data_IF_413771204128
#
_entry.id   IF_413771204128
#
_cell.length_a   1.000
_cell.length_b   1.000
_cell.length_c   1.000
_cell.angle_alpha   90.00
_cell.angle_beta   90.00
_cell.angle_gamma   90.00
#
_symmetry.space_group_name_H-M   'P 1'
#
loop_
_entity.id
_entity.type
_entity.pdbx_description
1 polymer ?
#
# COMPACT_ATOMS: atom_id res chain seq x y z
N UNK A 1 -58.47 -74.96 -4.91
CA UNK A 1 -57.49 -74.56 -5.90
C UNK A 1 -57.71 -72.83 -5.99
N UNK A 2 -56.36 -72.25 -5.05
CA UNK A 2 -56.15 -71.05 -4.48
C UNK A 2 -55.16 -70.71 -5.36
N UNK A 3 -54.85 -69.55 -6.13
CA UNK A 3 -53.51 -68.83 -6.78
C UNK A 3 -53.31 -67.94 -5.44
N UNK A 4 -52.37 -67.62 -5.28
CA UNK A 4 -51.28 -67.17 -4.67
C UNK A 4 -50.31 -66.15 -5.38
N UNK A 5 -50.68 -64.94 -5.41
CA UNK A 5 -49.55 -63.63 -6.57
C UNK A 5 -48.73 -63.49 -5.15
N UNK A 6 -47.50 -63.47 -5.57
CA UNK A 6 -46.40 -62.72 -4.71
C UNK A 6 -45.94 -61.51 -5.59
N UNK A 7 -46.12 -60.47 -4.98
CA UNK A 7 -45.68 -59.32 -4.80
C UNK A 7 -44.43 -58.90 -4.60
N UNK A 8 -43.30 -59.04 -6.16
CA UNK A 8 -42.17 -58.65 -5.20
C UNK A 8 -41.67 -57.16 -5.18
N UNK A 9 -41.67 -56.56 -3.81
CA UNK A 9 -41.05 -55.52 -3.51
C UNK A 9 -40.07 -55.07 -4.09
N UNK A 10 -39.53 -54.28 -4.85
CA UNK A 10 -38.35 -53.85 -5.37
C UNK A 10 -38.01 -52.60 -4.61
N UNK A 11 -36.80 -52.88 -3.81
CA UNK A 11 -36.21 -51.85 -3.09
C UNK A 11 -35.57 -51.13 -4.08
N UNK A 12 -35.32 -49.64 -3.97
CA UNK A 12 -34.41 -49.01 -5.11
C UNK A 12 -33.56 -48.19 -4.00
N UNK A 13 -32.28 -48.44 -3.32
CA UNK A 13 -31.58 -47.72 -2.77
C UNK A 13 -31.15 -46.68 -3.69
N UNK A 14 -31.54 -45.25 -3.73
CA UNK A 14 -31.19 -44.25 -3.82
C UNK A 14 -29.45 -43.86 -3.32
N UNK A 15 -28.39 -44.39 -3.90
CA UNK A 15 -27.17 -44.01 -3.29
C UNK A 15 -27.08 -42.41 -3.81
N UNK A 16 -27.11 -41.62 -2.35
CA UNK A 16 -26.88 -39.88 -2.52
C UNK A 16 -25.35 -40.19 -2.76
N UNK A 17 -24.57 -40.27 -3.72
CA UNK A 17 -22.86 -39.74 -3.29
C UNK A 17 -23.08 -38.53 -3.61
N UNK A 18 -22.95 -37.78 -2.52
CA UNK A 18 -22.50 -36.22 -2.34
C UNK A 18 -21.14 -36.11 -2.77
N UNK A 19 -21.02 -35.73 -4.16
CA UNK A 19 -19.78 -35.12 -4.36
C UNK A 19 -19.25 -34.23 -3.65
N UNK A 20 -18.91 -33.96 -2.91
CA UNK A 20 -18.19 -32.63 -2.22
C UNK A 20 -17.10 -32.00 -2.60
N UNK A 21 -18.04 -31.18 -3.89
CA UNK A 21 -16.96 -30.60 -4.29
C UNK A 21 -15.71 -29.55 -3.43
N UNK A 22 -14.80 -30.30 -3.29
CA UNK A 22 -14.04 -29.57 -2.64
C UNK A 22 -13.16 -28.39 -3.14
N UNK A 23 -13.73 -27.06 -2.71
CA UNK A 23 -13.46 -25.68 -3.44
C UNK A 23 -11.89 -26.26 -2.38
N UNK A 24 -11.22 -25.93 -3.43
CA UNK A 24 -9.64 -25.23 -3.11
C UNK A 24 -9.61 -24.00 -3.13
N UNK A 25 -9.89 -23.54 -1.62
CA UNK A 25 -10.24 -21.83 -1.46
C UNK A 25 -8.60 -21.87 -1.93
N UNK A 26 -8.75 -20.41 -3.43
CA UNK A 26 -7.78 -19.81 -4.11
C UNK A 26 -6.76 -19.54 -3.00
N UNK A 27 -5.45 -20.07 -2.78
CA UNK A 27 -4.43 -19.44 -1.70
C UNK A 27 -3.85 -18.24 -2.50
N UNK A 28 -4.47 -17.22 -1.60
CA UNK A 28 -4.09 -15.48 -2.01
C UNK A 28 -2.41 -15.17 -1.53
N UNK A 29 -1.77 -14.55 -2.50
CA UNK A 29 -0.14 -14.43 -2.15
C UNK A 29 -0.30 -13.40 -1.16
N UNK A 30 0.95 -13.82 -0.61
CA UNK A 30 1.04 -12.21 0.77
C UNK A 30 1.87 -11.20 -0.33
N UNK A 31 2.75 -11.69 -1.90
CA UNK A 31 3.54 -10.62 -2.37
C UNK A 31 3.85 -11.39 -3.55
N UNK A 32 3.80 -10.27 -4.86
CA UNK A 32 4.20 -10.87 -5.70
C UNK A 32 5.66 -10.61 -6.49
N UNK A 33 5.76 -10.96 -7.48
CA UNK A 33 7.11 -11.00 -8.17
C UNK A 33 7.69 -9.68 -8.99
N UNK A 34 5.99 -9.44 -9.21
CA UNK A 34 6.31 -7.67 -10.57
C UNK A 34 6.05 -7.09 -9.58
N UNK A 35 6.27 -5.33 -9.94
CA UNK A 35 5.85 -4.32 -9.34
C UNK A 35 4.17 -4.00 -9.67
N UNK A 36 3.82 -4.15 -10.68
CA UNK A 36 2.38 -4.23 -10.97
C UNK A 36 1.76 -5.41 -11.76
N UNK A 37 1.04 -6.40 -11.43
CA UNK A 37 0.25 -7.09 -11.60
C UNK A 37 -0.77 -6.75 -12.28
N UNK A 38 -1.46 -5.86 -12.70
CA UNK A 38 -2.71 -5.41 -13.49
C UNK A 38 -2.18 -4.20 -14.16
N UNK A 39 -0.60 -4.13 -14.83
CA UNK A 39 -0.04 -3.46 -16.08
C UNK A 39 -0.82 -3.62 -17.09
N UNK A 40 -1.35 -4.98 -17.57
CA UNK A 40 -1.78 -5.21 -18.59
C UNK A 40 -3.34 -4.87 -18.96
N UNK A 41 -3.98 -4.77 -17.73
CA UNK A 41 -5.49 -4.01 -17.93
C UNK A 41 -5.53 -2.87 -18.56
N UNK A 42 -6.98 -2.58 -18.98
CA UNK A 42 -7.56 -1.10 -19.83
C UNK A 42 -7.26 -0.39 -18.66
N UNK A 43 -6.70 0.60 -19.43
CA UNK A 43 -6.90 2.03 -18.60
C UNK A 43 -8.49 2.36 -18.46
N UNK A 44 -8.87 3.04 -17.37
CA UNK A 44 -10.34 3.81 -17.11
C UNK A 44 -10.24 4.99 -17.71
N UNK A 45 -11.64 5.48 -18.09
CA UNK A 45 -11.91 6.55 -18.45
C UNK A 45 -11.44 7.57 -17.69
N UNK A 46 -11.09 8.99 -17.53
CA UNK A 46 -10.91 9.19 -16.56
C UNK A 46 -11.36 10.90 -16.73
N UNK A 47 -12.37 11.50 -16.67
CA UNK A 47 -13.03 12.47 -16.70
C UNK A 47 -12.62 13.67 -16.42
N UNK A 48 -12.85 15.10 -16.69
CA UNK A 48 -12.54 16.50 -16.18
C UNK A 48 -13.44 16.12 -14.91
N UNK A 49 -13.03 17.48 -14.05
CA UNK A 49 -13.78 17.72 -12.86
C UNK A 49 -15.40 18.22 -12.91
N UNK A 50 -15.61 18.25 -14.12
CA UNK A 50 -16.82 18.84 -14.53
C UNK A 50 -17.90 17.66 -14.57
N UNK A 51 -17.69 16.58 -15.47
CA UNK A 51 -17.88 15.05 -15.97
C UNK A 51 -18.12 14.36 -14.48
N UNK A 52 -17.35 14.78 -13.49
CA UNK A 52 -17.59 13.48 -12.06
C UNK A 52 -18.37 13.85 -11.62
N UNK A 53 -19.19 13.08 -10.47
CA UNK A 53 -20.50 12.53 -10.24
C UNK A 53 -20.05 13.32 -8.72
N UNK A 54 -20.81 14.11 -8.39
CA UNK A 54 -20.78 14.04 -6.92
C UNK A 54 -20.95 13.45 -5.32
N UNK A 55 -20.03 12.36 -4.93
CA UNK A 55 -20.24 11.18 -4.07
C UNK A 55 -19.82 11.95 -2.47
N UNK A 56 -20.40 11.88 -1.81
CA UNK A 56 -20.13 12.37 -0.01
C UNK A 56 -19.49 11.14 0.43
N UNK A 57 -19.77 9.82 0.18
CA UNK A 57 -19.52 8.90 0.96
C UNK A 57 -18.27 8.59 0.29
N UNK A 58 -17.55 7.77 1.09
CA UNK A 58 -16.78 6.84 0.45
C UNK A 58 -16.89 6.09 -1.09
N UNK A 59 -16.15 6.02 -1.47
CA UNK A 59 -16.30 4.93 -2.91
C UNK A 59 -16.10 3.79 -2.33
N UNK A 60 -16.44 3.17 -3.53
CA UNK A 60 -16.72 1.79 -2.96
C UNK A 60 -15.51 1.21 -4.32
N UNK A 61 -14.37 0.39 -3.10
CA UNK A 61 -13.21 -0.14 -3.97
C UNK A 61 -13.70 -1.35 -4.45
N UNK A 62 -14.69 -1.86 -5.06
CA UNK A 62 -14.86 -2.62 -5.89
C UNK A 62 -15.60 -2.89 -7.00
N UNK A 63 -16.15 -1.35 -6.91
CA UNK A 63 -16.74 -0.76 -8.04
C UNK A 63 -15.57 -0.54 -9.64
N UNK A 64 -16.16 -0.87 -10.69
CA UNK A 64 -15.24 -0.91 -11.86
C UNK A 64 -15.33 0.80 -11.90
N UNK A 65 -14.49 1.53 -12.41
CA UNK A 65 -14.60 3.00 -12.62
C UNK A 65 -15.29 3.04 -13.50
N UNK A 66 -15.40 2.21 -14.67
CA UNK A 66 -16.18 2.50 -15.89
C UNK A 66 -17.92 2.38 -15.75
N UNK A 67 -17.76 2.26 -14.58
CA UNK A 67 -19.48 1.76 -13.87
C UNK A 67 -20.59 0.45 -14.50
N UNK A 68 -19.48 -0.51 -14.94
CA UNK A 68 -20.16 -1.64 -15.76
C UNK A 68 -20.29 -2.74 -14.96
N UNK A 69 -20.14 -2.10 -13.32
CA UNK A 69 -20.54 -3.47 -12.67
C UNK A 69 -19.58 -3.04 -11.38
N UNK A 70 -19.84 -4.38 -10.58
CA UNK A 70 -19.02 -4.47 -9.12
C UNK A 70 -18.40 -5.70 -8.90
N UNK A 71 -17.26 -6.25 -8.52
CA UNK A 71 -16.62 -7.48 -8.21
C UNK A 71 -16.06 -7.87 -6.88
N UNK A 72 -16.33 -8.38 -5.77
CA UNK A 72 -15.73 -9.08 -4.63
C UNK A 72 -15.06 -10.15 -4.96
N UNK A 73 -14.97 -10.99 -6.30
CA UNK A 73 -13.99 -11.80 -6.77
C UNK A 73 -12.14 -11.18 -6.44
N UNK A 74 -11.43 -12.12 -5.61
CA UNK A 74 -10.23 -12.19 -5.63
C UNK A 74 -9.40 -11.75 -7.65
N UNK A 75 -9.83 -12.95 -8.04
CA UNK A 75 -9.16 -12.62 -9.04
C UNK A 75 -9.32 -11.50 -10.11
N UNK A 76 -10.42 -10.69 -10.08
CA UNK A 76 -10.45 -9.49 -10.60
C UNK A 76 -10.14 -8.60 -9.83
N UNK A 77 -9.41 -8.64 -8.53
CA UNK A 77 -9.06 -7.53 -7.20
C UNK A 77 -7.56 -6.78 -8.23
N UNK A 78 -6.98 -7.38 -9.36
CA UNK A 78 -5.79 -6.77 -9.75
C UNK A 78 -6.05 -6.05 -11.06
N UNK A 79 -7.23 -5.80 -11.18
CA UNK A 79 -7.99 -4.94 -12.46
C UNK A 79 -8.37 -3.68 -11.60
N UNK A 80 -9.19 -3.84 -10.63
CA UNK A 80 -9.65 -2.64 -10.01
C UNK A 80 -7.97 -1.83 -8.83
N UNK A 81 -7.61 -2.68 -8.68
CA UNK A 81 -6.48 -2.27 -8.21
C UNK A 81 -5.98 -1.06 -9.31
N UNK A 82 -5.46 -1.62 -10.18
CA UNK A 82 -5.23 -0.71 -11.83
C UNK A 82 -5.89 0.38 -11.79
N UNK A 83 -7.06 0.02 -12.19
CA UNK A 83 -7.83 0.92 -12.46
C UNK A 83 -7.74 2.60 -11.09
N UNK A 84 -7.90 1.99 -9.85
CA UNK A 84 -7.53 2.99 -8.54
C UNK A 84 -6.01 3.62 -8.53
N UNK A 85 -5.06 2.84 -9.22
CA UNK A 85 -3.83 3.40 -8.90
C UNK A 85 -3.57 4.32 -10.50
N UNK A 86 -4.63 3.94 -11.52
CA UNK A 86 -4.60 5.27 -12.93
C UNK A 86 -5.33 6.69 -12.01
N UNK A 87 -6.08 5.92 -11.47
CA UNK A 87 -7.12 7.29 -10.70
C UNK A 87 -6.06 8.27 -10.00
N UNK A 88 -5.66 7.45 -8.84
CA UNK A 88 -4.65 8.26 -8.05
C UNK A 88 -3.54 9.05 -8.90
N UNK A 89 -2.80 8.53 -10.27
CA UNK A 89 -2.06 9.38 -11.18
C UNK A 89 -2.40 10.26 -11.59
N UNK A 90 -3.76 10.16 -12.24
CA UNK A 90 -4.58 11.24 -13.14
C UNK A 90 -4.73 12.64 -12.08
N UNK A 91 -5.72 12.08 -11.19
CA UNK A 91 -5.98 13.42 -10.51
C UNK A 91 -4.69 13.64 -9.50
N UNK A 92 -4.13 12.92 -8.46
CA UNK A 92 -3.69 13.24 -7.48
C UNK A 92 -1.82 13.40 -7.82
N UNK A 93 -1.05 12.29 -8.35
CA UNK A 93 0.44 12.29 -7.96
C UNK A 93 1.22 12.55 -9.20
N UNK A 94 0.29 12.22 -10.29
CA UNK A 94 1.06 12.03 -12.19
C UNK A 94 1.23 10.44 -12.17
N UNK A 95 1.30 10.49 -13.23
CA UNK A 95 1.87 9.27 -13.76
C UNK A 95 3.69 8.29 -13.63
N UNK A 96 3.35 7.84 -12.95
CA UNK A 96 4.55 6.73 -11.91
C UNK A 96 5.06 6.30 -13.55
N UNK A 97 6.56 6.47 -13.93
CA UNK A 97 7.22 6.13 -15.17
C UNK A 97 7.17 4.83 -15.16
N UNK A 98 7.56 3.93 -16.35
CA UNK A 98 7.75 2.44 -16.43
C UNK A 98 8.69 2.27 -16.67
N UNK A 99 10.15 1.85 -16.04
CA UNK A 99 11.11 1.57 -16.56
C UNK A 99 11.52 -0.02 -16.96
N UNK A 100 12.32 -0.72 -18.23
CA UNK A 100 12.33 -1.46 -18.77
C UNK A 100 13.56 -2.54 -17.56
N UNK A 101 13.72 -3.30 -17.07
CA UNK A 101 14.88 -3.85 -16.82
C UNK A 101 15.91 -3.54 -17.50
N UNK A 102 16.18 -3.72 -19.13
CA UNK A 102 17.16 -3.70 -19.59
C UNK A 102 17.87 -2.04 -19.67
N UNK A 103 17.14 -0.96 -18.99
CA UNK A 103 17.68 0.22 -18.80
C UNK A 103 18.16 0.28 -17.28
N UNK A 104 18.55 -0.70 -16.76
CA UNK A 104 18.87 -0.61 -15.09
C UNK A 104 19.97 -1.32 -15.01
N UNK A 105 21.19 -1.14 -14.53
CA UNK A 105 22.08 -1.42 -13.92
C UNK A 105 22.11 -1.91 -12.76
N UNK A 106 22.86 -2.30 -12.01
CA UNK A 106 22.78 -2.38 -10.33
C UNK A 106 24.51 -2.92 -10.17
N UNK A 107 25.02 -3.05 -8.68
CA UNK A 107 26.26 -2.85 -8.49
C UNK A 107 26.32 -3.20 -6.74
N UNK A 108 26.93 -3.52 -6.07
CA UNK A 108 26.95 -3.51 -4.45
C UNK A 108 28.44 -2.83 -4.32
N UNK A 109 28.91 -1.93 -3.92
CA UNK A 109 29.72 -1.46 -3.29
C UNK A 109 29.90 -1.26 -1.37
N UNK A 110 30.90 -1.68 -1.00
CA UNK A 110 31.01 -1.34 0.53
C UNK A 110 29.73 -1.39 1.17
N UNK A 111 28.90 -2.19 1.01
CA UNK A 111 27.59 -2.68 1.54
C UNK A 111 26.74 -1.60 0.95
N UNK A 112 27.05 -1.18 -0.43
CA UNK A 112 25.85 0.16 -0.84
C UNK A 112 25.45 -0.04 -2.19
N UNK A 113 24.29 -0.43 -2.26
CA UNK A 113 23.26 -0.88 -3.55
C UNK A 113 23.85 0.16 -4.06
N UNK A 114 24.39 0.21 -5.73
CA UNK A 114 23.84 1.44 -6.58
C UNK A 114 23.72 0.65 -7.44
N UNK A 115 22.08 2.22 -8.30
CA UNK A 115 21.05 1.28 -9.41
C UNK A 115 21.33 2.53 -10.19
N UNK A 116 22.02 2.09 -11.68
CA UNK A 116 22.01 3.25 -12.65
C UNK A 116 20.27 3.10 -13.47
N UNK A 117 19.59 3.98 -13.66
CA UNK A 117 18.92 3.66 -14.53
C UNK A 117 19.05 5.00 -15.96
N UNK A 118 19.35 4.43 -16.60
CA UNK A 118 19.25 5.18 -18.03
C UNK A 118 18.09 5.05 -19.11
N UNK A 119 17.21 6.60 -19.08
CA UNK A 119 16.60 6.41 -20.33
C UNK A 119 16.98 7.62 -21.15
N UNK A 120 16.71 7.86 -22.66
CA UNK A 120 17.00 8.44 -23.69
C UNK A 120 18.46 8.97 -22.92
N UNK A 121 19.31 8.32 -23.08
CA UNK A 121 20.71 8.66 -22.59
C UNK A 121 20.89 9.29 -21.63
N UNK A 122 20.23 9.81 -20.94
CA UNK A 122 20.67 10.25 -19.61
C UNK A 122 20.31 9.12 -18.47
N UNK A 123 21.26 9.16 -17.67
CA UNK A 123 21.61 8.25 -16.73
C UNK A 123 21.20 9.00 -14.93
N UNK A 124 20.28 8.48 -13.98
CA UNK A 124 19.77 8.33 -12.21
C UNK A 124 20.71 7.28 -11.81
N UNK A 125 21.63 7.98 -10.68
CA UNK A 125 22.16 6.89 -10.30
C UNK A 125 22.09 6.70 -8.92
N UNK A 126 21.04 5.85 -8.67
CA UNK A 126 20.14 5.97 -6.53
C UNK A 126 21.49 4.89 -5.76
N UNK A 127 21.76 5.40 -4.93
CA UNK A 127 22.15 4.18 -3.47
C UNK A 127 21.56 4.58 -2.45
N UNK A 128 21.90 3.09 -2.11
CA UNK A 128 20.82 2.94 -0.93
C UNK A 128 21.85 1.87 -0.23
N UNK A 129 22.18 2.51 1.46
CA UNK A 129 23.28 2.12 2.29
C UNK A 129 22.56 0.94 2.67
N UNK A 130 23.05 -0.58 2.73
CA UNK A 130 22.71 -1.88 3.28
C UNK A 130 23.22 -2.02 4.77
N UNK A 131 22.96 -2.30 6.06
CA UNK A 131 23.18 -2.83 7.32
C UNK A 131 22.78 -4.14 6.82
N UNK A 132 23.55 -5.24 7.03
CA UNK A 132 23.60 -6.54 7.33
C UNK A 132 23.18 -6.41 8.73
N UNK A 133 22.51 -7.99 8.91
CA UNK A 133 22.97 -8.74 10.57
C UNK A 133 23.89 -9.51 10.16
N UNK A 134 24.56 -10.07 10.74
CA UNK A 134 25.42 -11.07 11.16
C UNK A 134 24.64 -12.68 10.28
N UNK A 135 25.96 -13.33 9.56
CA UNK A 135 25.22 -14.85 9.05
C UNK A 135 25.27 -14.13 7.46
N UNK A 136 25.15 -15.32 7.19
CA UNK A 136 25.12 -15.47 5.17
C UNK A 136 24.26 -15.31 4.49
N UNK A 137 22.74 -14.69 5.44
CA UNK A 137 21.91 -14.49 4.27
C UNK A 137 21.16 -15.82 3.84
N UNK A 138 20.24 -15.66 2.83
CA UNK A 138 19.42 -14.29 2.32
C UNK A 138 18.52 -13.83 3.40
N UNK A 139 18.55 -12.48 4.08
CA UNK A 139 17.72 -11.72 5.14
C UNK A 139 16.53 -11.05 4.12
N UNK A 140 15.42 -11.50 4.86
CA UNK A 140 14.62 -10.62 4.91
C UNK A 140 15.11 -9.08 5.03
N UNK A 141 14.10 -7.86 4.50
CA UNK A 141 14.58 -6.29 4.92
C UNK A 141 13.52 -5.75 5.02
N UNK A 142 13.94 -4.28 5.71
CA UNK A 142 13.17 -3.85 5.67
C UNK A 142 13.66 -1.92 4.77
N UNK A 143 13.40 -1.63 3.92
CA UNK A 143 13.53 -0.33 3.17
C UNK A 143 12.57 1.05 4.37
N UNK A 144 13.78 1.45 4.89
CA UNK A 144 13.42 2.62 5.77
C UNK A 144 13.34 4.10 4.93
N UNK A 145 12.53 4.57 4.69
CA UNK A 145 13.08 6.11 4.12
C UNK A 145 13.47 6.93 5.21
N UNK A 146 14.59 7.81 4.35
CA UNK A 146 15.46 8.40 5.86
C UNK A 146 16.48 7.52 6.36
N UNK A 147 16.23 6.91 6.82
CA UNK A 147 17.09 5.76 7.61
C UNK A 147 16.75 4.90 7.73
N UNK A 148 17.62 3.42 7.76
CA UNK A 148 17.15 2.31 7.50
C UNK A 148 16.25 1.49 7.92
N UNK A 149 15.59 1.96 9.54
CA UNK A 149 13.89 1.47 9.52
C UNK A 149 13.08 2.90 9.26
N UNK A 150 13.30 3.69 8.65
CA UNK A 150 12.66 4.79 9.26
C UNK A 150 12.49 5.38 10.05
N UNK A 151 11.30 5.74 11.00
CA UNK A 151 11.44 5.99 12.76
C UNK A 151 11.12 4.84 13.19
N UNK A 152 11.15 3.83 13.04
CA UNK A 152 10.87 2.78 14.35
C UNK A 152 12.61 2.30 14.04
N UNK A 153 11.66 1.65 16.23
CA UNK A 153 13.26 1.44 16.95
C UNK A 153 13.92 0.66 15.81
N UNK A 154 15.35 0.15 15.77
CA UNK A 154 16.50 -0.17 15.26
C UNK A 154 16.53 -2.12 15.61
N UNK A 155 16.00 -2.01 16.75
CA UNK A 155 15.98 -3.39 17.38
C UNK A 155 14.97 -3.88 17.23
N UNK A 156 13.88 -3.82 17.16
CA UNK A 156 12.77 -4.32 16.18
C UNK A 156 12.97 -5.46 15.40
N UNK A 157 14.14 -4.67 14.49
CA UNK A 157 14.23 -5.59 12.95
C UNK A 157 15.64 -6.13 13.53
N UNK A 158 16.93 -5.63 13.98
CA UNK A 158 18.31 -6.62 14.77
C UNK A 158 18.21 -7.69 15.05
N UNK A 159 16.87 -7.57 16.59
CA UNK A 159 16.88 -8.36 16.87
C UNK A 159 16.32 -9.98 16.25
N UNK A 160 15.51 -9.81 15.24
CA UNK A 160 15.09 -10.78 14.25
C UNK A 160 15.58 -11.26 12.77
N UNK A 161 17.52 -10.32 13.02
CA UNK A 161 18.18 -10.52 11.61
C UNK A 161 17.26 -10.17 10.20
N UNK A 162 17.05 -9.19 10.55
CA UNK A 162 16.47 -8.00 9.54
C UNK A 162 16.97 -7.02 8.60
N UNK A 163 17.70 -7.52 7.43
CA UNK A 163 18.21 -6.02 6.96
C UNK A 163 17.76 -5.06 6.62
N UNK A 164 18.72 -3.31 6.76
CA UNK A 164 18.33 -2.56 7.22
C UNK A 164 18.51 -1.84 5.70
N UNK A 165 17.43 -1.25 4.54
CA UNK A 165 18.01 -0.68 3.64
C UNK A 165 17.38 0.74 3.49
N UNK A 166 18.76 1.73 3.65
CA UNK A 166 18.26 3.17 3.94
C UNK A 166 17.92 3.83 2.42
N UNK A 167 16.97 4.66 2.29
CA UNK A 167 16.16 4.63 1.08
C UNK A 167 16.30 6.70 1.46
N UNK A 168 17.10 7.19 0.64
CA UNK A 168 17.40 8.33 0.73
C UNK A 168 16.69 9.29 -0.81
N UNK A 169 15.60 9.60 -0.36
CA UNK A 169 14.13 9.91 -1.34
C UNK A 169 14.95 11.68 -2.31
N UNK A 170 15.93 12.44 -1.52
CA UNK A 170 16.60 13.75 -2.09
C UNK A 170 17.21 12.65 -3.85
N UNK A 171 17.55 11.87 -3.63
CA UNK A 171 18.26 11.79 -5.07
C UNK A 171 17.53 11.40 -6.19
N UNK A 172 15.95 11.55 -5.96
CA UNK A 172 14.88 11.24 -7.11
C UNK A 172 14.02 13.00 -7.05
N UNK A 173 13.79 13.73 -5.79
CA UNK A 173 12.91 14.20 -5.41
C UNK A 173 13.29 14.94 -4.39
N UNK A 174 13.42 16.48 -4.07
CA UNK A 174 13.59 17.04 -2.74
C UNK A 174 11.97 17.24 -2.38
N UNK A 175 12.07 17.77 -1.20
CA UNK A 175 10.68 17.41 -0.53
C UNK A 175 9.96 18.54 -0.57
N UNK A 176 10.34 19.69 -1.20
CA UNK A 176 9.86 20.84 -1.59
C UNK A 176 10.41 21.40 -3.00
N UNK A 177 10.06 20.01 -3.56
CA UNK A 177 10.70 20.12 -5.42
C UNK A 177 10.38 21.64 -6.24
N UNK A 178 11.27 21.83 -7.09
CA UNK A 178 11.17 22.85 -7.88
C UNK A 178 10.91 22.04 -9.52
N UNK A 179 9.87 22.17 -9.35
CA UNK A 179 9.41 21.71 -10.52
C UNK A 179 9.78 21.27 -11.91
N UNK A 180 10.36 20.38 -12.48
CA UNK A 180 10.55 20.73 -13.98
C UNK A 180 12.69 20.80 -13.67
N UNK A 181 12.77 20.57 -12.60
CA UNK A 181 14.23 20.88 -11.56
C UNK A 181 14.66 20.15 -10.68
N UNK A 182 14.22 19.18 -10.78
CA UNK A 182 14.51 17.71 -9.95
C UNK A 182 15.57 16.52 -10.43
N UNK A 183 16.22 16.15 -9.99
CA UNK A 183 16.84 14.74 -10.04
C UNK A 183 16.20 13.68 -11.79
N UNK A 184 14.95 13.48 -11.08
CA UNK A 184 14.17 12.38 -11.76
C UNK A 184 14.04 13.29 -13.53
N UNK A 185 13.91 14.67 -13.18
CA UNK A 185 13.70 15.39 -14.47
C UNK A 185 14.52 15.20 -15.37
N UNK A 186 16.21 14.90 -15.23
CA UNK A 186 16.81 14.38 -15.73
C UNK A 186 16.27 13.35 -17.26
N UNK A 187 15.68 12.28 -16.23
CA UNK A 187 15.44 11.24 -16.79
C UNK A 187 13.89 11.31 -17.88
N UNK A 188 13.16 12.47 -17.47
CA UNK A 188 11.56 12.66 -17.89
C UNK A 188 11.64 14.25 -17.43
N UNK A 189 12.29 14.58 -18.45
CA UNK A 189 11.63 16.33 -18.26
C UNK A 189 10.81 17.03 -19.11
N UNK A 190 9.91 16.37 -19.46
CA UNK A 190 8.40 17.10 -19.96
C UNK A 190 7.38 16.03 -18.93
N UNK A 191 7.81 15.64 -17.72
CA UNK A 191 7.04 15.10 -16.37
C UNK A 191 6.77 16.60 -15.46
N UNK A 192 7.01 17.77 -15.63
CA UNK A 192 7.23 18.77 -14.71
C UNK A 192 5.81 18.79 -13.82
N UNK A 193 4.73 17.92 -14.17
CA UNK A 193 3.60 17.97 -13.28
C UNK A 193 3.52 16.98 -11.83
N UNK A 194 4.72 16.41 -11.90
CA UNK A 194 4.40 14.92 -11.43
C UNK A 194 4.69 15.52 -9.64
N UNK A 195 4.16 14.74 -9.12
CA UNK A 195 4.47 14.86 -7.38
C UNK A 195 5.26 14.08 -6.64
N UNK A 196 5.36 14.86 -6.04
CA UNK A 196 6.57 13.85 -5.01
C UNK A 196 6.52 12.29 -4.87
N UNK A 197 5.90 11.99 -4.09
CA UNK A 197 4.64 10.46 -4.13
C UNK A 197 4.94 9.92 -5.27
N UNK A 198 4.79 10.45 -6.56
CA UNK A 198 5.09 9.79 -7.55
C UNK A 198 6.24 9.69 -8.04
N UNK A 199 7.17 10.35 -7.82
CA UNK A 199 8.55 10.24 -8.34
C UNK A 199 9.48 8.99 -6.65
N UNK A 200 9.10 9.40 -5.36
CA UNK A 200 9.70 8.58 -4.30
C UNK A 200 9.42 7.02 -4.70
N UNK A 201 7.99 6.85 -5.05
CA UNK A 201 7.51 5.89 -5.06
C UNK A 201 8.25 4.90 -6.23
N UNK A 202 8.14 5.82 -7.37
CA UNK A 202 9.17 5.48 -8.71
C UNK A 202 10.66 5.20 -7.84
N UNK A 203 11.09 5.92 -7.24
CA UNK A 203 12.66 5.62 -6.60
C UNK A 203 12.98 4.34 -5.66
N UNK A 204 12.37 3.98 -5.14
CA UNK A 204 11.82 2.65 -4.13
C UNK A 204 11.88 1.78 -4.83
N UNK A 205 11.05 1.46 -6.24
CA UNK A 205 10.92 0.56 -6.79
C UNK A 205 12.22 0.10 -8.01
N UNK A 206 12.81 0.82 -8.23
CA UNK A 206 13.99 1.33 -8.92
C UNK A 206 15.37 0.47 -7.89
N UNK A 207 15.06 0.82 -6.80
CA UNK A 207 16.00 0.01 -5.09
C UNK A 207 15.43 -1.03 -5.90
N UNK A 208 14.56 -1.74 -5.45
CA UNK A 208 13.93 -3.69 -5.52
C UNK A 208 14.52 -3.53 -6.63
N UNK A 209 14.68 -3.32 -8.37
CA UNK A 209 14.91 -3.55 -9.06
C UNK A 209 16.16 -3.82 -9.04
N UNK A 210 17.21 -2.81 -8.75
CA UNK A 210 18.53 -3.13 -8.28
C UNK A 210 18.90 -4.59 -7.24
N UNK A 211 18.17 -4.59 -6.08
CA UNK A 211 18.30 -5.90 -5.28
C UNK A 211 18.21 -7.28 -6.26
N UNK A 212 17.26 -7.22 -7.05
CA UNK A 212 16.73 -7.97 -7.85
C UNK A 212 18.09 -8.11 -8.92
N UNK A 213 18.58 -7.37 -9.69
CA UNK A 213 19.84 -7.45 -10.62
C UNK A 213 20.55 -7.96 -9.48
N UNK A 214 21.17 -7.67 -8.81
CA UNK A 214 22.63 -7.82 -7.95
C UNK A 214 22.29 -9.36 -7.78
N UNK A 215 21.16 -9.98 -7.22
CA UNK A 215 20.70 -11.14 -6.92
C UNK A 215 21.47 -11.77 -5.69
N UNK A 216 21.92 -12.65 -5.60
CA UNK A 216 22.29 -13.51 -4.48
C UNK A 216 23.72 -12.01 -3.76
N UNK A 217 24.26 -11.33 -4.81
CA UNK A 217 25.09 -10.79 -4.13
C UNK A 217 24.65 -9.88 -2.68
N UNK A 218 23.59 -9.25 -2.68
CA UNK A 218 22.57 -8.36 -1.98
C UNK A 218 22.65 -9.42 -0.81
N UNK A 219 22.41 -10.72 -0.94
CA UNK A 219 22.25 -11.39 0.46
C UNK A 219 20.68 -10.64 1.23
N UNK A 220 19.97 -10.68 0.15
CA UNK A 220 18.76 -9.57 0.41
C UNK A 220 17.12 -11.01 -0.16
N UNK A 221 16.54 -11.50 0.84
CA UNK A 221 15.62 -12.07 -0.01
C UNK A 221 14.10 -10.76 -0.41
N UNK A 222 14.09 -10.50 -1.64
CA UNK A 222 13.27 -9.60 -2.20
C UNK A 222 11.94 -10.28 -1.87
N UNK A 223 11.43 -11.41 -1.79
CA UNK A 223 10.39 -11.68 -1.25
C UNK A 223 10.28 -11.48 0.07
N UNK A 224 10.62 -10.76 0.91
CA UNK A 224 10.28 -10.54 2.07
C UNK A 224 10.94 -8.99 2.43
N UNK A 225 10.26 -7.99 1.44
CA UNK A 225 11.03 -6.89 1.46
C UNK A 225 9.30 -6.09 2.57
N UNK A 226 9.82 -5.32 3.69
CA UNK A 226 9.25 -4.33 3.84
C UNK A 226 9.59 -2.45 4.13
N UNK A 227 8.39 -1.79 3.88
CA UNK A 227 8.81 -0.85 3.94
C UNK A 227 8.62 0.19 5.34
N UNK A 228 8.97 1.59 5.80
CA UNK A 228 8.49 1.97 6.61
C UNK A 228 9.27 3.49 6.60
N UNK A 229 8.29 4.35 7.07
CA UNK A 229 8.54 6.16 7.07
C UNK A 229 7.64 6.59 8.24
N UNK A 230 7.59 7.98 8.36
CA UNK A 230 6.70 8.72 9.53
C UNK A 230 6.87 10.04 8.59
N UNK A 231 5.19 10.13 9.24
CA UNK A 231 4.64 11.82 8.85
C UNK A 231 4.59 11.80 7.63
N UNK A 232 5.74 12.79 7.13
CA UNK A 232 5.61 12.91 4.90
C UNK A 232 6.13 11.70 4.93
N UNK A 233 6.95 11.10 5.11
CA UNK A 233 7.73 9.77 5.05
C UNK A 233 7.16 8.46 5.33
N UNK A 234 6.16 8.80 5.94
CA UNK A 234 4.94 7.43 6.39
C UNK A 234 4.12 7.62 4.95
N UNK A 235 3.37 8.99 4.46
CA UNK A 235 3.02 8.74 3.33
C UNK A 235 3.63 8.60 2.15
N UNK A 236 4.65 8.58 1.95
CA UNK A 236 5.68 7.94 0.98
C UNK A 236 5.77 6.93 1.18
N UNK A 237 6.07 5.50 2.43
CA UNK A 237 6.48 4.20 2.63
C UNK A 237 4.59 3.77 2.04
N UNK A 238 3.50 4.48 2.27
CA UNK A 238 2.48 4.02 1.85
C UNK A 238 1.91 3.84 0.61
N UNK A 239 2.30 5.05 0.03
CA UNK A 239 1.99 5.32 -1.63
C UNK A 239 3.02 4.04 -2.47
N UNK A 240 4.57 4.12 -1.60
CA UNK A 240 5.40 3.05 -2.78
C UNK A 240 4.72 1.47 -2.04
N UNK A 241 4.40 1.14 -0.79
CA UNK A 241 3.66 -0.07 -0.86
C UNK A 241 2.47 -0.27 -1.73
N UNK A 242 1.64 0.93 -1.93
CA UNK A 242 0.45 0.77 -2.87
C UNK A 242 0.93 0.08 -4.42
N UNK A 243 2.04 1.02 -4.74
CA UNK A 243 2.81 1.52 -6.40
C UNK A 243 3.45 0.08 -6.50
N UNK A 244 3.77 -0.78 -5.48
CA UNK A 244 4.98 -1.72 -5.84
C UNK A 244 4.19 -3.22 -5.06
N UNK A 245 4.05 -4.43 -6.22
CA UNK A 245 3.49 -5.08 -5.34
C UNK A 245 4.77 -6.20 -5.26
N UNK A 246 5.48 -5.95 -5.07
CA UNK A 246 7.05 -6.91 -4.38
C UNK A 246 7.59 -6.55 -2.88
N UNK A 247 6.27 -5.94 -2.51
CA UNK A 247 6.66 -5.17 -0.94
C UNK A 247 5.80 -6.11 0.02
N UNK A 248 6.47 -6.43 0.66
CA UNK A 248 5.12 -7.80 1.22
C UNK A 248 4.58 -6.90 2.82
N UNK A 249 5.19 -6.11 3.36
CA UNK A 249 4.52 -5.28 4.59
C UNK A 249 5.00 -3.89 4.52
N UNK A 250 4.07 -3.12 4.70
CA UNK A 250 3.65 -1.89 4.79
C UNK A 250 3.77 -1.41 5.97
N UNK A 251 4.64 -0.41 6.90
CA UNK A 251 4.50 0.39 7.75
C UNK A 251 4.32 1.67 7.43
N UNK A 252 2.97 2.26 7.58
CA UNK A 252 3.29 3.30 7.47
C UNK A 252 2.64 4.23 9.12
N UNK A 253 3.59 4.96 9.47
CA UNK A 253 3.77 5.48 10.91
C UNK A 253 3.38 7.08 10.50
N UNK A 254 1.98 7.32 11.48
CA UNK A 254 1.81 8.52 11.35
C UNK A 254 1.31 9.74 9.84
N UNK A 255 0.97 8.52 9.02
CA UNK A 255 1.01 9.02 7.74
C UNK A 255 -0.33 10.46 7.43
N UNK A 256 -1.20 10.13 8.51
CA UNK A 256 -2.16 11.53 8.75
C UNK A 256 -2.82 12.08 6.90
N UNK A 257 -3.26 13.30 7.04
CA UNK A 257 -3.98 13.72 5.58
C UNK A 257 -2.94 13.67 4.65
N UNK A 258 -2.87 13.32 3.74
CA UNK A 258 -2.61 12.81 2.10
C UNK A 258 -1.78 11.49 1.95
N UNK A 259 -2.37 10.53 3.40
CA UNK A 259 -1.74 9.70 3.66
C UNK A 259 -2.97 8.68 3.62
N UNK A 260 -2.87 8.31 4.85
CA UNK A 260 -4.14 6.94 5.22
C UNK A 260 -5.20 7.39 5.64
N UNK A 261 -5.47 9.18 5.85
CA UNK A 261 -6.68 9.98 6.35
C UNK A 261 -7.62 10.07 5.42
N UNK A 262 -8.83 9.55 4.72
CA UNK A 262 -9.51 10.27 4.05
C UNK A 262 -9.72 11.34 3.58
N UNK A 263 -9.40 12.10 2.18
CA UNK A 263 -9.86 13.57 2.17
C UNK A 263 -11.30 13.95 2.47
N UNK A 264 -12.05 13.48 1.94
CA UNK A 264 -13.90 13.12 2.51
C UNK A 264 -13.98 13.60 3.66
N UNK A 265 -13.30 12.89 4.61
CA UNK A 265 -14.18 12.88 5.74
C UNK A 265 -12.94 14.17 7.05
N UNK A 266 -11.72 14.50 6.43
CA UNK A 266 -11.04 15.15 6.57
C UNK A 266 -11.53 16.47 6.31
N UNK A 267 -12.22 16.61 5.41
CA UNK A 267 -12.59 18.04 4.83
C UNK A 267 -13.96 18.33 5.63
N UNK A 268 -14.54 17.55 7.03
CA UNK A 268 -15.12 17.54 8.26
C UNK A 268 -14.50 17.67 9.29
N UNK A 269 -13.44 17.69 9.59
CA UNK A 269 -12.36 18.03 10.79
C UNK A 269 -12.16 18.86 11.36
N UNK A 270 -12.36 19.95 10.73
CA UNK A 270 -11.63 21.50 10.86
C UNK A 270 -10.15 22.02 10.96
N UNK A 271 -9.45 22.01 11.71
CA UNK A 271 -8.10 22.32 11.99
C UNK A 271 -6.99 20.69 11.36
N UNK A 272 -7.17 20.35 10.23
CA UNK A 272 -6.67 18.92 9.88
C UNK A 272 -6.12 19.20 8.72
N UNK A 273 -5.09 18.62 8.59
CA UNK A 273 -4.49 18.45 6.66
C UNK A 273 -5.77 18.13 5.91
N UNK A 274 -6.58 18.89 5.22
CA UNK A 274 -6.88 18.52 4.05
C UNK A 274 -6.66 18.25 2.88
N UNK A 275 -6.97 18.11 1.29
CA UNK A 275 -6.79 18.65 0.38
C UNK A 275 -6.46 19.67 -0.34
N UNK A 276 -7.14 20.81 0.41
CA UNK A 276 -6.69 22.47 0.31
C UNK A 276 -5.55 22.87 1.11
N UNK A 277 -5.25 21.96 2.07
CA UNK A 277 -4.11 22.56 2.94
C UNK A 277 -2.50 21.46 3.25
N UNK A 278 -2.78 20.30 2.10
CA UNK A 278 -1.47 19.77 2.24
C UNK A 278 -0.55 20.43 1.10
N UNK A 279 0.81 19.80 1.23
CA UNK A 279 1.47 20.46 0.55
C UNK A 279 2.04 20.58 -0.85
N UNK A 280 1.86 21.56 -1.82
CA UNK A 280 1.93 21.62 -3.59
C UNK A 280 2.93 20.75 -4.07
N UNK A 281 4.08 20.80 -3.10
CA UNK A 281 5.15 19.74 -3.73
C UNK A 281 5.06 18.63 -3.99
N UNK A 282 4.25 17.93 -2.80
CA UNK A 282 3.82 16.35 -2.75
C UNK A 282 2.85 16.02 -3.93
N UNK A 283 2.40 16.46 -4.23
CA UNK A 283 0.76 16.16 -5.47
C UNK A 283 1.27 17.04 -6.57
N UNK A 284 0.30 16.89 -7.63
CA UNK A 284 0.12 17.14 -8.26
C UNK A 284 -0.50 18.84 -8.55
N UNK A 285 -0.48 19.82 -9.33
CA UNK A 285 -0.84 21.21 -9.13
C UNK A 285 -2.59 20.89 -9.24
N UNK A 286 -3.03 20.12 -10.57
CA UNK A 286 -4.34 20.34 -10.86
C UNK A 286 -4.79 19.21 -9.45
N UNK A 287 -4.18 18.72 -8.52
CA UNK A 287 -5.22 18.15 -7.48
C UNK A 287 -5.91 19.15 -7.19
N UNK A 288 -5.50 20.37 -6.80
CA UNK A 288 -5.95 21.32 -5.69
C UNK A 288 -7.31 21.95 -6.27
N UNK A 289 -7.74 21.78 -7.79
CA UNK A 289 -9.01 22.08 -8.32
C UNK A 289 -9.92 21.22 -7.23
N UNK A 290 -9.82 19.80 -6.64
CA UNK A 290 -10.79 19.45 -5.84
C UNK A 290 -11.19 19.57 -4.37
N UNK A 291 -10.25 20.98 -4.11
CA UNK A 291 -10.45 20.99 -2.90
C UNK A 291 -11.59 21.18 -2.41
N UNK A 292 -12.18 20.97 -0.81
CA UNK A 292 -13.28 21.85 -0.45
C UNK A 292 -14.02 21.08 -1.00
N UNK A 293 -15.47 21.40 -1.09
CA UNK A 293 -16.41 21.02 -1.60
C UNK A 293 -16.12 19.72 -2.96
N UNK A 294 -15.51 20.29 -3.35
CA UNK A 294 -15.09 19.70 -4.65
C UNK A 294 -14.41 18.29 -4.43
N UNK A 295 -14.01 17.76 -3.12
CA UNK A 295 -13.17 16.60 -3.09
C UNK A 295 -14.43 15.80 -2.91
N UNK A 296 -15.64 15.76 -3.31
CA UNK A 296 -17.22 15.08 -3.55
C UNK A 296 -16.92 14.35 -4.84
N UNK A 297 -15.64 14.67 -5.63
CA UNK A 297 -16.17 14.85 -7.24
C UNK A 297 -14.71 13.64 -7.38
N UNK A 298 -13.72 13.42 -6.42
CA UNK A 298 -13.03 12.53 -6.56
C UNK A 298 -13.22 11.16 -6.85
N UNK A 299 -12.91 10.47 -7.88
CA UNK A 299 -13.52 9.32 -8.24
C UNK A 299 -13.07 7.55 -7.25
N UNK A 300 -12.47 8.38 -6.35
CA UNK A 300 -11.27 7.41 -5.38
C UNK A 300 -11.37 8.31 -3.85
N UNK A 301 -10.63 8.04 -3.37
CA UNK A 301 -10.40 8.14 -1.72
C UNK A 301 -9.33 7.81 -1.12
N UNK A 302 -9.00 7.80 0.07
CA UNK A 302 -7.33 7.54 0.36
C UNK A 302 -7.05 5.95 1.17
N UNK A 303 -9.09 5.38 1.60
CA UNK A 303 -9.16 4.12 1.84
C UNK A 303 -8.76 3.70 0.55
N UNK A 304 -8.74 3.63 -0.26
CA UNK A 304 -8.43 2.88 -1.43
C UNK A 304 -7.23 2.95 -1.71
N UNK A 305 -6.26 3.59 -1.60
CA UNK A 305 -5.19 3.71 -1.53
C UNK A 305 -4.58 3.30 -0.37
N UNK A 306 -5.12 2.99 0.48
CA UNK A 306 -4.96 2.15 1.96
C UNK A 306 -5.01 0.61 1.11
N UNK A 307 -6.24 0.47 0.24
CA UNK A 307 -6.78 -0.95 -0.18
C UNK A 307 -5.44 -1.48 -1.38
N UNK A 308 -5.48 -0.50 -1.92
CA UNK A 308 -3.88 -0.91 -3.18
C UNK A 308 -3.13 -1.89 -2.51
N UNK A 309 -2.69 -1.60 -1.39
CA UNK A 309 -1.86 -2.75 -0.35
C UNK A 309 -2.19 -4.14 -0.50
N UNK A 310 -3.64 -4.17 -0.70
CA UNK A 310 -4.45 -5.90 -0.65
C UNK A 310 -3.52 -6.41 -1.85
N UNK A 311 -3.08 -7.84 -1.48
CA UNK A 311 -3.52 -8.58 -0.17
C UNK A 311 -1.99 -8.77 0.33
N UNK A 312 -1.29 -7.94 0.29
CA UNK A 312 -0.52 -7.90 1.04
C UNK A 312 -0.51 -7.06 2.42
N UNK A 313 0.45 -7.19 3.25
CA UNK A 313 0.34 -6.38 4.67
C UNK A 313 0.47 -5.02 4.94
N UNK A 314 -0.45 -4.52 5.50
CA UNK A 314 -0.43 -3.17 5.77
C UNK A 314 -0.53 -3.18 7.46
N UNK A 315 0.39 -2.46 7.94
CA UNK A 315 -0.15 -1.79 9.44
C UNK A 315 0.14 0.06 9.26
N UNK A 316 -0.99 0.36 10.14
CA UNK A 316 -1.33 2.25 10.09
C UNK A 316 -0.98 2.50 11.36
N UNK A 317 0.15 3.53 11.83
CA UNK A 317 0.34 3.91 13.18
C UNK A 317 -0.12 5.15 13.32
N UNK A 318 -1.29 5.83 14.12
CA UNK A 318 -1.37 7.02 14.30
C UNK A 318 -1.10 7.72 15.52
N UNK A 319 -1.25 9.22 15.73
CA UNK A 319 -0.87 9.66 17.18
C UNK A 319 -1.84 10.40 17.24
N UNK A 320 -2.51 10.69 17.72
CA UNK A 320 -4.08 11.44 17.99
C UNK A 320 -3.70 13.16 18.79
N UNK A 321 -2.85 13.31 19.27
CA UNK A 321 -2.14 14.37 20.03
C UNK A 321 -1.80 15.02 19.00
N UNK A 322 -1.15 15.04 17.70
CA UNK A 322 -0.97 15.86 16.38
C UNK A 322 -2.19 16.02 15.87
N UNK A 323 -3.39 16.94 15.98
CA UNK A 323 -4.23 16.95 15.28
C UNK A 323 -4.54 17.72 13.79
N UNK A 324 -3.32 17.78 13.66
CA UNK A 324 -3.12 18.09 11.64
C UNK A 324 -2.74 16.29 10.95
N UNK A 325 -2.70 15.56 11.58
CA UNK A 325 -2.47 13.68 11.17
C UNK A 325 -4.45 13.73 11.06
N UNK A 326 -4.88 14.37 11.39
CA UNK A 326 -6.32 13.68 11.00
C UNK A 326 -6.77 12.40 11.43
N UNK A 327 -6.53 11.84 12.31
CA UNK A 327 -6.56 10.64 12.80
C UNK A 327 -8.05 10.35 12.85
N UNK A 328 -8.66 10.77 13.00
CA UNK A 328 -10.26 10.16 12.90
C UNK A 328 -10.72 10.04 11.62
N UNK A 329 -10.02 10.52 10.79
CA UNK A 329 -10.25 10.56 9.15
C UNK A 329 -9.66 9.14 8.91
N UNK A 330 -8.51 9.00 9.49
CA UNK A 330 -7.04 8.10 9.11
C UNK A 330 -7.98 6.89 9.63
N UNK A 331 -8.94 6.92 10.95
CA UNK A 331 -9.77 5.47 11.52
C UNK A 331 -10.79 5.20 10.40
N UNK A 332 -11.39 6.22 10.08
CA UNK A 332 -12.86 5.87 9.01
C UNK A 332 -11.90 5.74 8.09
N UNK A 333 -10.97 5.72 7.20
CA UNK A 333 -10.45 5.35 6.36
C UNK A 333 -9.94 4.22 6.27
N UNK A 334 -9.00 3.37 7.58
CA UNK A 334 -8.47 2.43 7.50
C UNK A 334 -9.93 1.30 7.74
N UNK A 335 -10.71 1.86 8.51
CA UNK A 335 -12.02 0.80 9.00
C UNK A 335 -12.31 0.45 7.28
N UNK A 336 -12.82 1.59 6.46
CA UNK A 336 -13.15 1.07 5.13
C UNK A 336 -12.07 0.44 4.25
N UNK A 337 -10.48 0.65 4.15
CA UNK A 337 -9.64 -0.39 3.35
C UNK A 337 -9.80 -1.71 4.06
N UNK A 338 -9.96 -1.95 5.47
CA UNK A 338 -9.89 -3.53 6.15
C UNK A 338 -10.89 -4.11 5.53
N UNK A 339 -12.12 -3.49 5.13
CA UNK A 339 -13.41 -4.26 4.05
C UNK A 339 -12.89 -5.30 2.86
N UNK A 340 -11.35 -4.86 2.14
CA UNK A 340 -10.75 -5.45 1.63
C UNK A 340 -10.34 -6.68 1.59
N UNK A 341 -9.45 -6.54 2.70
CA UNK A 341 -9.12 -8.02 3.30
C UNK A 341 -9.54 -8.65 4.01
N UNK A 342 -11.25 -8.31 4.58
CA UNK A 342 -12.02 -8.99 5.02
C UNK A 342 -12.83 -9.65 4.19
N UNK A 343 -13.11 -9.28 3.07
CA UNK A 343 -13.71 -9.51 1.55
C UNK A 343 -13.07 -11.09 1.44
N UNK A 344 -11.65 -10.87 1.16
CA UNK A 344 -10.87 -11.57 0.78
C UNK A 344 -10.81 -12.61 1.83
N UNK A 345 -10.90 -13.10 2.93
CA UNK A 345 -10.75 -13.78 4.21
C UNK A 345 -9.11 -13.79 4.30
N UNK A 346 -8.71 -12.35 4.53
CA UNK A 346 -7.38 -12.22 4.98
C UNK A 346 -7.35 -11.21 5.73
N UNK A 347 -8.13 -10.77 6.25
CA UNK A 347 -8.37 -9.77 7.80
C UNK A 347 -7.02 -9.35 7.97
N UNK A 348 -6.55 -10.50 8.87
CA UNK A 348 -5.44 -10.77 9.71
C UNK A 348 -3.83 -10.02 8.92
N UNK A 349 -3.99 -9.39 7.58
CA UNK A 349 -3.13 -8.88 6.93
C UNK A 349 -2.98 -7.30 6.79
N UNK A 350 -3.93 -6.50 7.48
CA UNK A 350 -4.42 -5.42 7.16
C UNK A 350 -5.11 -4.88 8.96
N UNK A 351 -3.95 -3.96 9.98
CA UNK A 351 -3.99 -3.56 10.87
C UNK A 351 -3.65 -2.02 11.19
N UNK A 352 -4.45 -1.48 11.96
CA UNK A 352 -4.16 -0.38 12.54
C UNK A 352 -4.06 0.24 14.20
N UNK A 353 -3.22 1.04 14.30
CA UNK A 353 -3.19 1.63 15.66
C UNK A 353 -3.04 2.86 15.88
N UNK A 354 -4.06 3.49 16.73
CA UNK A 354 -3.67 5.24 16.80
C UNK A 354 -4.09 5.17 18.07
N UNK A 355 -2.97 5.77 18.85
CA UNK A 355 -3.03 5.77 19.86
C UNK A 355 -2.12 7.53 20.25
N UNK A 356 -2.43 7.54 21.53
CA UNK A 356 -1.54 9.05 21.60
C UNK A 356 -0.42 8.81 22.95
N UNK A 357 0.20 9.96 23.22
CA UNK A 357 0.74 9.79 24.64
C UNK A 357 2.45 10.06 24.33
N UNK A 358 2.86 10.26 22.92
CA UNK A 358 3.67 9.78 22.83
C UNK A 358 4.32 10.99 21.65
N UNK A 359 5.83 10.84 21.51
CA UNK A 359 6.02 12.70 20.07
C UNK A 359 5.92 12.03 19.44
N UNK A 360 6.08 13.09 18.17
CA UNK A 360 5.64 12.84 16.61
C UNK A 360 6.76 12.03 16.11
N UNK A 361 6.13 11.04 15.46
CA UNK A 361 7.67 10.25 14.95
C UNK A 361 7.96 9.44 15.65
N UNK A 362 7.77 9.33 16.89
CA UNK A 362 8.41 8.39 18.28
C UNK A 362 7.23 7.17 18.60
N UNK A 363 7.91 5.59 18.30
CA UNK A 363 7.49 4.79 18.38
C UNK A 363 7.01 4.62 19.76
N UNK A 364 5.69 4.53 20.40
CA UNK A 364 5.53 4.34 21.88
C UNK A 364 5.95 2.43 22.67
N UNK A 365 6.64 2.43 23.46
CA UNK A 365 6.95 0.90 23.77
C UNK A 365 5.76 0.24 23.55
N UNK A 366 4.70 0.49 24.00
CA UNK A 366 3.21 0.07 24.13
C UNK A 366 2.50 -0.38 22.67
N UNK A 367 3.25 0.52 21.80
CA UNK A 367 3.17 -0.12 20.08
C UNK A 367 4.30 -0.97 19.55
N UNK A 368 5.21 -1.61 20.33
CA UNK A 368 6.27 -2.54 20.13
C UNK A 368 5.33 -3.68 19.62
N UNK A 369 4.75 -4.16 20.12
CA UNK A 369 3.89 -5.68 20.26
C UNK A 369 3.15 -5.66 18.84
N UNK A 370 2.74 -4.90 18.38
CA UNK A 370 1.58 -4.59 17.19
C UNK A 370 2.66 -4.98 15.73
N UNK A 371 4.10 -4.25 15.75
CA UNK A 371 4.97 -3.74 14.91
C UNK A 371 5.47 -5.01 14.80
N UNK A 372 6.09 -5.74 15.91
CA UNK A 372 6.46 -7.13 16.21
C UNK A 372 5.83 -7.79 15.66
N UNK A 373 4.40 -8.08 16.16
CA UNK A 373 3.36 -9.01 15.45
C UNK A 373 3.81 -9.27 13.63
N UNK A 374 3.16 -7.91 12.92
CA UNK A 374 3.75 -8.19 11.97
C UNK A 374 5.06 -8.34 10.81
N UNK A 375 6.08 -7.88 11.17
CA UNK A 375 7.06 -8.44 11.21
C UNK A 375 7.62 -9.82 11.60
N UNK A 376 6.90 -10.38 12.29
CA UNK A 376 6.86 -11.54 12.78
C UNK A 376 6.33 -12.60 11.63
N UNK A 377 5.00 -11.95 11.46
CA UNK A 377 4.19 -13.09 10.81
C UNK A 377 4.61 -12.67 9.10
N UNK A 378 4.77 -11.24 8.77
CA UNK A 378 4.75 -11.26 7.54
C UNK A 378 6.34 -10.97 6.86
N UNK A 379 7.23 -11.05 7.69
CA UNK A 379 8.64 -11.19 7.31
C UNK A 379 9.40 -12.60 7.81
N UNK A 380 8.77 -12.66 8.70
CA UNK A 380 9.93 -13.90 9.33
C UNK A 380 8.47 -15.44 9.48
N UNK A 381 7.61 -15.56 8.62
CA UNK A 381 6.44 -16.47 8.47
C UNK A 381 6.06 -17.51 9.73
N UNK A 382 6.01 -16.23 10.86
CA UNK A 382 6.06 -17.10 12.33
C UNK A 382 4.23 -16.50 12.05
N UNK A 383 3.53 -17.65 11.91
CA UNK A 383 2.08 -18.62 11.92
C UNK A 383 1.24 -17.82 13.11
N UNK A 384 2.35 -17.73 14.70
CA UNK A 384 1.14 -17.67 15.41
C UNK A 384 1.37 -15.98 16.17
N UNK A 385 1.99 -15.31 15.67
CA UNK A 385 1.97 -13.84 15.44
C UNK A 385 0.70 -13.67 15.20
N UNK A 386 -0.22 -12.76 16.50
CA UNK A 386 -1.24 -12.17 16.29
C UNK A 386 -1.60 -10.84 15.60
N UNK A 387 -1.92 -10.63 14.59
CA UNK A 387 -2.12 -9.48 13.75
C UNK A 387 -3.70 -8.59 13.54
N UNK A 388 -4.26 -9.34 14.31
CA UNK A 388 -5.26 -8.71 14.50
C UNK A 388 -5.65 -7.17 15.23
N UNK A 389 -4.73 -6.51 14.71
CA UNK A 389 -4.74 -5.15 15.05
C UNK A 389 -5.68 -3.84 14.88
N UNK A 390 -7.26 -3.48 15.76
CA UNK A 390 -7.83 -2.27 15.21
C UNK A 390 -8.00 -1.49 16.53
N UNK A 391 -6.73 -1.02 16.86
CA UNK A 391 -6.20 -0.36 18.32
C UNK A 391 -7.09 1.09 17.61
N UNK A 392 -7.67 1.82 18.47
CA UNK A 392 -8.04 3.27 17.98
C UNK A 392 -8.99 3.82 19.02
N UNK A 393 -9.17 4.00 20.45
CA UNK A 393 -9.37 4.16 21.80
C UNK A 393 -10.33 5.42 21.96
N UNK A 394 -9.81 6.39 21.43
CA UNK A 394 -10.42 7.75 21.13
C UNK A 394 -11.58 7.63 19.83
N UNK A 395 -11.64 6.94 18.78
CA UNK A 395 -12.49 7.03 17.99
C UNK A 395 -13.16 5.70 17.76
N UNK A 396 -13.23 4.86 18.93
CA UNK A 396 -14.42 3.75 18.97
C UNK A 396 -16.09 4.27 19.08
N UNK A 397 -16.19 4.94 19.20
CA UNK A 397 -17.91 5.82 19.12
C UNK A 397 -18.23 6.16 17.65
N UNK A 398 -16.76 6.59 16.93
CA UNK A 398 -17.31 7.50 16.01
C UNK A 398 -17.85 6.80 14.78
N UNK A 399 -19.11 6.35 14.09
CA UNK A 399 -19.63 6.14 13.69
C UNK A 399 -19.15 6.63 11.82
N UNK A 400 -18.04 5.58 11.88
CA UNK A 400 -17.64 5.29 10.45
C UNK A 400 -18.14 4.58 9.69
N UNK A 401 -19.82 4.08 10.05
CA UNK A 401 -20.54 3.38 8.83
C UNK A 401 -21.17 4.19 8.30
N UNK A 402 -21.64 5.41 8.30
CA UNK A 402 -22.13 6.68 7.55
C UNK A 402 -21.73 6.92 6.47
N UNK A 403 -20.12 6.51 6.65
CA UNK A 403 -19.11 6.98 5.59
C UNK A 403 -18.69 6.09 4.61
N UNK A 404 -19.06 4.55 5.17
CA UNK A 404 -18.80 3.45 4.29
C UNK A 404 -19.80 3.83 2.51
N UNK A 405 -19.61 2.86 1.84
CA UNK A 405 -20.45 2.61 0.27
C UNK A 405 -21.17 1.63 0.66
N UNK A 406 -22.27 1.95 -0.12
CA UNK A 406 -23.31 1.04 0.08
C UNK A 406 -24.35 0.47 -1.43
#
# INVERSE_FOLDING_TARGET
>A
MKNRKTRLWVLIVLLNMGMGISTFAQKIPLVYTVENTGIKNPAPVLPGINELPVVKTLTDPFQWSDGSGRSTNFKDWSRRRAEIAREIEHYEIGEKPIVSKKDITADIVDDTLRVNVTVNGQTLTLKAKITYPAGKGPFPAIIGIGRGTGSLPPTIFTSRNIAQIAFNFTQVMSHTQKRGNEPINKLYPDRTDMGAYCAWSWGVSRIIDGLEIVGKKSKIDTKRLAISGCSFAGKMALFAGAFDERIALTIAQEPGGGGAAAWRVSETLGEVETLGRTSHAWFKESMFQYKEDNVSKLPYDHHELCAMVAPRALLVLGNPDYVWLADESGYVSCRAARKVWETFGIADRMGFSIVGGHGHCQLPESQYPEVEAFVDKFLLGKKDANTEVTIAPLYEKVDYERWLFH
#
